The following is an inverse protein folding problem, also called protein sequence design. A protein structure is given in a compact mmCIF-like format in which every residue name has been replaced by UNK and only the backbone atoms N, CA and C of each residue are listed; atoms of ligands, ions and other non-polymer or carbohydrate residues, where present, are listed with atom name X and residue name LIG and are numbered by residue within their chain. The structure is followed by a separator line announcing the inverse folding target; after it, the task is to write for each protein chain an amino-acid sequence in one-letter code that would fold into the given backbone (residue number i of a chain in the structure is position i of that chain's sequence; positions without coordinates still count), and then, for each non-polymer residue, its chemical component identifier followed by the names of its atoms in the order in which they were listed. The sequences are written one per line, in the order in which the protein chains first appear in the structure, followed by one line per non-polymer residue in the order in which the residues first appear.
data_IF_506676007694
#
_entry.id   IF_506676007694
#
_cell.length_a   1.000
_cell.length_b   1.000
_cell.length_c   1.000
_cell.angle_alpha   90.00
_cell.angle_beta   90.00
_cell.angle_gamma   90.00
#
_symmetry.space_group_name_H-M   'P 1'
#
loop_
_entity.id
_entity.type
_entity.pdbx_description
1 polymer ?
#
# COMPACT_ATOMS: atom_id res chain seq x y z
N UNK A 1 -33.79 -52.78 26.93
CA UNK A 1 -33.21 -51.61 26.54
C UNK A 1 -31.45 -51.69 25.38
N UNK A 2 -31.44 -53.37 25.15
CA UNK A 2 -30.63 -53.49 24.00
C UNK A 2 -31.12 -53.00 22.21
N UNK A 3 -32.25 -53.22 22.21
CA UNK A 3 -32.95 -52.88 20.87
C UNK A 3 -33.29 -51.05 21.08
N UNK A 4 -32.80 -50.25 21.71
CA UNK A 4 -32.91 -48.66 21.73
C UNK A 4 -31.44 -48.50 21.24
N UNK A 5 -30.60 -49.15 21.90
CA UNK A 5 -28.87 -49.19 21.89
C UNK A 5 -28.63 -49.03 20.36
N UNK A 6 -29.04 -50.40 19.84
CA UNK A 6 -28.96 -50.51 18.26
C UNK A 6 -29.97 -49.14 17.38
N UNK A 7 -31.40 -48.86 17.80
CA UNK A 7 -31.71 -47.92 17.02
C UNK A 7 -30.75 -46.62 17.11
N UNK A 8 -30.24 -46.11 18.04
CA UNK A 8 -29.13 -45.15 18.31
C UNK A 8 -27.92 -44.88 17.64
N UNK A 9 -27.37 -46.60 17.53
CA UNK A 9 -26.29 -46.91 16.78
C UNK A 9 -26.35 -46.39 15.40
N UNK A 10 -27.72 -47.02 14.99
CA UNK A 10 -28.13 -46.72 13.58
C UNK A 10 -28.18 -45.39 12.98
N UNK A 11 -28.79 -44.33 14.28
CA UNK A 11 -28.84 -43.39 13.59
C UNK A 11 -27.46 -42.31 13.80
N UNK A 12 -27.04 -42.69 14.98
CA UNK A 12 -25.31 -42.00 14.13
C UNK A 12 -24.48 -42.33 13.31
N UNK A 13 -24.66 -43.65 13.09
CA UNK A 13 -24.36 -44.39 11.45
C UNK A 13 -24.49 -43.34 10.32
N UNK A 14 -26.32 -43.14 10.32
CA UNK A 14 -26.58 -42.36 9.49
C UNK A 14 -26.04 -40.99 9.35
N UNK A 15 -25.76 -40.17 10.28
CA UNK A 15 -25.21 -39.16 11.12
C UNK A 15 -23.84 -39.09 10.46
N UNK A 16 -22.98 -40.05 10.29
CA UNK A 16 -21.91 -39.68 10.20
C UNK A 16 -21.58 -39.93 8.51
N UNK A 17 -22.48 -41.08 7.97
CA UNK A 17 -22.66 -40.71 6.18
C UNK A 17 -22.94 -39.49 5.54
N UNK A 18 -23.84 -38.51 6.47
CA UNK A 18 -24.14 -37.07 6.03
C UNK A 18 -23.34 -36.33 6.71
N UNK A 19 -22.27 -36.24 7.27
CA UNK A 19 -21.10 -35.20 7.79
C UNK A 19 -20.15 -35.65 6.62
N UNK A 20 -19.81 -36.99 7.03
CA UNK A 20 -18.14 -36.90 6.22
C UNK A 20 -18.21 -36.63 4.46
N UNK A 21 -19.04 -36.49 4.07
CA UNK A 21 -18.86 -35.80 2.75
C UNK A 21 -18.54 -34.35 2.59
N UNK A 22 -19.31 -33.56 3.72
CA UNK A 22 -19.33 -32.20 4.41
C UNK A 22 -18.29 -31.79 4.73
N UNK A 23 -17.70 -32.64 6.00
CA UNK A 23 -16.06 -32.56 5.81
C UNK A 23 -14.86 -32.69 5.06
N UNK A 24 -15.10 -33.65 4.36
CA UNK A 24 -14.22 -33.97 3.68
C UNK A 24 -13.94 -32.71 2.86
N UNK A 25 -15.06 -32.41 1.68
CA UNK A 25 -15.00 -30.88 0.83
C UNK A 25 -14.61 -29.65 1.65
N UNK A 26 -14.88 -30.01 3.30
CA UNK A 26 -14.33 -28.67 3.47
C UNK A 26 -13.00 -28.79 3.94
N UNK A 27 -12.36 -29.66 4.47
CA UNK A 27 -11.21 -30.52 4.80
C UNK A 27 -10.48 -29.69 3.09
N UNK A 28 -10.73 -30.49 2.40
CA UNK A 28 -10.50 -29.94 0.63
C UNK A 28 -9.72 -28.36 0.37
N UNK A 29 -11.17 -27.67 0.57
CA UNK A 29 -10.43 -26.44 0.48
C UNK A 29 -9.85 -25.70 1.43
N UNK A 30 -10.02 -26.22 2.78
CA UNK A 30 -8.15 -25.41 3.49
C UNK A 30 -7.59 -25.80 3.62
N UNK A 31 -7.58 -27.61 2.65
CA UNK A 31 -5.73 -28.06 2.16
C UNK A 31 -5.24 -26.62 1.37
N UNK A 32 -6.35 -26.69 0.21
CA UNK A 32 -6.08 -25.80 -0.92
C UNK A 32 -5.40 -24.33 -0.86
N UNK A 33 -5.83 -24.01 0.30
CA UNK A 33 -5.24 -23.09 0.88
C UNK A 33 -4.07 -23.01 1.63
N UNK A 34 -3.79 -23.95 2.48
CA UNK A 34 -2.66 -24.57 3.17
C UNK A 34 -1.69 -24.63 2.24
N UNK A 35 -2.01 -25.50 0.94
CA UNK A 35 -0.90 -25.88 0.01
C UNK A 35 -0.34 -24.85 -1.42
N UNK A 36 -1.54 -23.88 -0.87
CA UNK A 36 -1.00 -22.69 -1.74
C UNK A 36 0.65 -21.98 -1.66
N UNK A 37 1.45 -22.41 -2.36
CA UNK A 37 3.06 -21.72 -2.05
C UNK A 37 2.65 -20.00 -2.47
N UNK A 38 3.43 -19.28 -1.56
CA UNK A 38 3.78 -17.79 -1.96
C UNK A 38 4.51 -17.85 -3.24
N UNK A 39 3.88 -16.88 -3.80
CA UNK A 39 4.46 -16.96 -5.51
C UNK A 39 5.83 -15.54 -5.75
N UNK A 40 5.63 -15.10 -4.00
CA UNK A 40 7.22 -14.21 -3.94
C UNK A 40 7.51 -14.53 -2.80
N UNK A 41 9.04 -14.59 -3.13
CA UNK A 41 9.87 -15.52 -2.29
C UNK A 41 10.94 -14.26 -1.58
N UNK A 42 10.75 -14.93 0.05
CA UNK A 42 11.21 -13.90 0.79
C UNK A 42 12.86 -13.73 0.45
N UNK A 43 13.44 -12.73 0.36
CA UNK A 43 15.29 -12.16 0.43
C UNK A 43 15.59 -12.31 1.71
N UNK A 44 17.26 -12.36 1.42
CA UNK A 44 17.84 -12.84 2.75
C UNK A 44 18.44 -11.30 3.31
N UNK A 45 18.37 -10.31 2.63
CA UNK A 45 19.22 -8.85 2.90
C UNK A 45 18.50 -7.65 3.96
N UNK A 46 19.08 -8.00 5.03
CA UNK A 46 18.52 -7.25 5.97
C UNK A 46 18.43 -5.85 6.14
N UNK A 47 17.95 -4.70 6.69
CA UNK A 47 18.16 -3.46 6.66
C UNK A 47 19.93 -3.22 6.97
N UNK A 48 20.13 -3.75 8.22
CA UNK A 48 21.41 -3.67 8.71
C UNK A 48 22.48 -4.25 7.31
N UNK A 49 22.36 -4.45 6.07
CA UNK A 49 22.99 -5.36 5.24
C UNK A 49 23.27 -4.00 4.24
N UNK A 50 21.91 -3.13 4.03
CA UNK A 50 21.88 -2.45 3.27
C UNK A 50 22.28 -0.58 3.89
N UNK A 51 22.15 -0.72 5.04
CA UNK A 51 22.73 0.62 5.48
C UNK A 51 24.15 0.91 5.30
N UNK A 52 24.90 -0.19 4.80
CA UNK A 52 26.35 -0.06 4.60
C UNK A 52 26.72 0.23 3.27
N UNK A 53 25.69 0.31 2.38
CA UNK A 53 25.86 0.98 1.06
C UNK A 53 25.91 2.08 0.84
N UNK A 54 25.14 2.93 1.33
CA UNK A 54 25.13 4.84 1.67
C UNK A 54 23.85 5.14 0.75
N UNK A 55 23.35 3.92 0.03
CA UNK A 55 21.96 4.35 -0.89
C UNK A 55 21.03 4.65 0.15
N UNK A 56 19.59 5.46 -0.35
CA UNK A 56 18.59 5.40 0.31
C UNK A 56 17.81 5.88 -0.76
N UNK A 57 16.78 5.62 -0.52
CA UNK A 57 15.69 5.70 -1.24
C UNK A 57 15.40 6.04 -2.90
N UNK A 58 16.74 5.27 -3.27
CA UNK A 58 16.50 5.15 -5.25
C UNK A 58 15.41 4.36 -5.19
N UNK A 59 14.53 4.32 -6.42
CA UNK A 59 14.24 3.24 -6.85
C UNK A 59 14.76 3.00 -8.56
N UNK A 60 15.13 2.06 -8.83
CA UNK A 60 15.32 1.60 -10.57
C UNK A 60 15.14 0.55 -11.00
N UNK A 61 14.65 0.84 -12.28
CA UNK A 61 13.67 -0.06 -13.14
C UNK A 61 14.69 -0.38 -14.32
N UNK A 62 15.49 -1.48 -14.73
CA UNK A 62 16.63 -1.97 -15.50
C UNK A 62 15.51 -3.46 -16.65
N UNK A 63 15.08 -2.60 -17.51
CA UNK A 63 14.99 -3.39 -18.39
C UNK A 63 13.28 -4.56 -17.89
N UNK A 64 12.38 -3.86 -17.44
CA UNK A 64 11.80 -4.55 -16.65
C UNK A 64 10.17 -4.70 -17.53
N UNK A 65 9.88 -5.86 -17.21
CA UNK A 65 8.95 -6.49 -18.00
C UNK A 65 8.15 -7.24 -17.42
N UNK A 66 6.97 -7.59 -17.51
CA UNK A 66 5.35 -7.65 -16.18
C UNK A 66 4.65 -8.67 -16.83
N UNK A 67 4.02 -9.58 -16.88
CA UNK A 67 2.83 -10.03 -16.73
C UNK A 67 2.39 -10.46 -15.51
N UNK A 68 1.31 -10.41 -15.40
CA UNK A 68 -0.27 -11.18 -14.76
C UNK A 68 0.17 -12.59 -14.34
N UNK A 69 0.29 -13.81 -13.72
CA UNK A 69 0.34 -15.07 -13.51
C UNK A 69 -0.66 -15.58 -14.25
N UNK A 70 -2.16 -14.96 -14.58
CA UNK A 70 -3.24 -15.38 -14.65
C UNK A 70 -3.21 -14.67 -16.65
N UNK A 71 -2.16 -14.40 -17.20
CA UNK A 71 -2.31 -13.74 -18.05
C UNK A 71 -1.33 -14.55 -19.14
N UNK A 72 -1.62 -13.83 -20.32
CA UNK A 72 -0.83 -14.32 -21.43
C UNK A 72 -0.04 -13.15 -21.87
N UNK A 73 -0.58 -12.12 -22.05
CA UNK A 73 0.17 -10.38 -22.35
C UNK A 73 0.86 -10.34 -21.38
N UNK A 74 1.91 -9.53 -21.91
CA UNK A 74 2.19 -8.28 -20.78
C UNK A 74 1.77 -7.28 -20.25
N UNK A 75 1.96 -7.01 -19.59
CA UNK A 75 1.13 -5.75 -18.86
C UNK A 75 2.05 -4.65 -19.20
N UNK A 76 3.48 -4.87 -18.63
CA UNK A 76 4.66 -3.98 -19.06
C UNK A 76 5.72 -4.50 -19.92
N UNK A 77 6.22 -3.49 -20.74
CA UNK A 77 7.49 -3.99 -21.65
C UNK A 77 8.34 -3.18 -21.56
N UNK A 78 9.62 -3.81 -20.91
CA UNK A 78 11.33 -3.35 -21.38
C UNK A 78 10.81 -1.77 -20.72
N UNK A 79 10.17 -1.32 -19.45
CA UNK A 79 10.35 -0.30 -18.96
C UNK A 79 11.94 -0.26 -18.09
N UNK A 80 12.48 1.14 -18.23
CA UNK A 80 13.59 2.32 -18.02
C UNK A 80 13.28 3.27 -17.59
N UNK A 81 13.95 2.94 -15.77
CA UNK A 81 13.65 4.94 -15.49
C UNK A 81 14.53 4.74 -13.85
N UNK A 82 14.84 5.54 -13.62
CA UNK A 82 15.56 5.71 -12.28
C UNK A 82 15.12 6.96 -11.67
N UNK A 83 14.85 7.07 -9.96
CA UNK A 83 14.27 8.07 -9.31
C UNK A 83 15.43 7.67 -8.37
N UNK A 84 16.18 9.03 -8.27
CA UNK A 84 17.10 9.35 -7.21
C UNK A 84 16.04 9.76 -5.84
N UNK A 85 16.78 9.32 -4.68
CA UNK A 85 16.64 10.03 -3.24
C UNK A 85 15.93 11.75 -3.29
N UNK A 86 14.74 11.79 -3.00
CA UNK A 86 14.06 12.82 -2.66
C UNK A 86 13.36 13.51 -3.76
N UNK A 87 13.68 13.09 -5.11
CA UNK A 87 13.13 12.97 -6.32
C UNK A 87 11.37 12.88 -6.05
N UNK A 88 10.48 13.61 -7.01
CA UNK A 88 9.06 13.36 -7.12
C UNK A 88 9.28 12.51 -8.75
N UNK A 89 9.23 11.62 -8.72
CA UNK A 89 8.94 10.85 -10.39
C UNK A 89 7.71 10.71 -10.41
N UNK A 90 6.60 11.36 -11.31
CA UNK A 90 5.29 10.97 -11.69
C UNK A 90 5.07 10.50 -13.25
N UNK A 91 4.08 9.24 -13.13
CA UNK A 91 3.45 8.49 -13.63
C UNK A 91 1.92 8.59 -14.75
N UNK A 92 1.95 9.20 -15.53
CA UNK A 92 1.02 9.37 -16.64
C UNK A 92 0.50 8.34 -17.89
N UNK A 93 -0.20 8.53 -18.36
CA UNK A 93 -0.90 7.34 -19.41
C UNK A 93 -2.59 7.05 -19.28
N UNK A 94 -2.66 6.54 -20.25
CA UNK A 94 -4.37 6.32 -20.72
C UNK A 94 -4.57 5.12 -20.01
N UNK A 95 -5.98 5.03 -19.19
CA UNK A 95 -6.49 3.41 -18.41
C UNK A 95 -6.26 2.38 -18.65
N UNK A 96 -5.68 1.48 -18.22
CA UNK A 96 -4.90 0.30 -18.50
C UNK A 96 -3.56 0.32 -18.95
N UNK A 97 -2.76 1.25 -19.29
CA UNK A 97 -1.47 1.56 -19.26
C UNK A 97 -0.70 0.96 -18.74
N UNK A 98 -0.78 0.12 -17.31
CA UNK A 98 0.11 -0.31 -16.45
C UNK A 98 0.74 0.55 -15.78
N UNK A 99 0.02 1.63 -15.24
CA UNK A 99 0.77 2.58 -13.96
C UNK A 99 1.22 1.96 -12.47
N UNK A 100 -0.58 1.63 -12.02
CA UNK A 100 -0.68 0.76 -10.86
C UNK A 100 0.27 -0.37 -11.11
N UNK A 101 0.08 -0.96 -12.19
CA UNK A 101 1.03 -2.31 -12.21
C UNK A 101 2.27 -2.24 -11.79
N UNK A 102 3.27 -0.75 -12.65
CA UNK A 102 4.33 -1.10 -12.64
C UNK A 102 4.75 -0.07 -10.97
N UNK A 103 3.96 0.32 -10.60
CA UNK A 103 4.20 1.42 -8.85
C UNK A 103 4.28 -0.30 -8.04
N UNK A 104 3.02 -1.07 -8.03
CA UNK A 104 3.36 -2.59 -7.56
C UNK A 104 4.22 -3.41 -7.33
N UNK A 105 5.62 -3.37 -8.20
CA UNK A 105 6.36 -4.15 -8.18
C UNK A 105 7.41 -3.33 -7.21
N UNK A 106 7.09 -1.98 -6.99
CA UNK A 106 8.13 -1.73 -6.07
C UNK A 106 8.34 -2.30 -4.33
N UNK A 107 7.23 -2.24 -4.12
CA UNK A 107 6.33 -3.10 -2.73
C UNK A 107 6.84 -4.54 -2.57
N UNK A 108 7.40 -4.68 -4.13
CA UNK A 108 7.08 -7.19 -4.01
C UNK A 108 6.09 -7.07 -3.51
N UNK A 109 4.61 -6.46 -4.84
CA UNK A 109 3.57 -7.11 -4.38
C UNK A 109 3.70 -8.26 -5.26
N UNK A 110 4.31 -8.32 -6.78
CA UNK A 110 4.80 -9.41 -7.56
C UNK A 110 5.98 -9.06 -7.78
N UNK A 111 6.81 -9.97 -8.84
CA UNK A 111 7.93 -10.00 -9.31
C UNK A 111 8.09 -10.05 -10.67
N UNK A 112 8.89 -9.62 -11.14
CA UNK A 112 9.42 -9.15 -12.98
C UNK A 112 9.17 -10.58 -13.34
N UNK A 113 8.63 -10.18 -14.37
CA UNK A 113 8.36 -11.47 -15.51
C UNK A 113 9.90 -11.60 -15.99
N UNK A 114 10.53 -10.15 -16.11
CA UNK A 114 12.00 -10.18 -17.15
C UNK A 114 12.59 -8.35 -16.25
N UNK A 115 14.12 -8.66 -16.88
CA UNK A 115 14.54 -7.40 -15.46
C UNK A 115 14.62 -7.44 -14.52
N UNK A 116 14.94 -6.25 -13.42
CA UNK A 116 15.03 -5.94 -12.24
C UNK A 116 14.37 -4.47 -11.52
N UNK A 117 13.83 -4.53 -10.57
CA UNK A 117 13.60 -3.48 -10.01
C UNK A 117 14.23 -3.36 -8.93
N UNK A 118 15.13 -2.47 -8.52
CA UNK A 118 16.08 -2.11 -7.67
C UNK A 118 15.36 -1.12 -6.76
N UNK A 119 15.43 -1.17 -5.33
CA UNK A 119 15.53 -0.55 -4.45
C UNK A 119 16.17 -0.59 -3.19
N UNK A 120 17.43 0.77 -3.44
CA UNK A 120 18.69 0.56 -3.24
C UNK A 120 19.59 -1.10 -3.21
N UNK A 121 19.24 -1.61 -3.21
CA UNK A 121 19.56 -3.27 -3.57
C UNK A 121 18.78 -3.92 -3.74
N UNK A 122 19.14 -5.38 -4.17
CA UNK A 122 18.88 -6.42 -4.94
C UNK A 122 18.72 -7.49 -3.58
N UNK A 123 17.39 -8.21 -3.41
CA UNK A 123 17.28 -9.36 -2.46
C UNK A 123 17.01 -8.97 -1.11
N UNK A 124 16.37 -7.98 -0.70
CA UNK A 124 15.84 -7.47 0.41
C UNK A 124 14.74 -8.62 0.75
N UNK A 125 15.45 -8.78 2.52
CA UNK A 125 13.69 -9.21 2.72
C UNK A 125 12.36 -8.83 2.84
N UNK A 126 11.58 -9.19 2.57
CA UNK A 126 10.15 -8.36 1.98
C UNK A 126 9.85 -7.26 3.16
N UNK A 127 10.47 -7.71 4.41
CA UNK A 127 9.65 -6.83 5.72
C UNK A 127 10.58 -5.59 5.63
N UNK A 128 12.09 -5.65 5.57
CA UNK A 128 12.46 -4.77 5.50
C UNK A 128 12.91 -4.11 4.44
N UNK A 129 12.12 -4.57 3.05
CA UNK A 129 11.93 -3.92 1.96
C UNK A 129 10.43 -2.69 2.32
N UNK A 130 9.32 -3.69 3.06
CA UNK A 130 8.20 -2.45 2.95
C UNK A 130 7.97 -1.67 3.96
N UNK A 131 9.53 -1.79 4.82
CA UNK A 131 9.00 -1.09 6.04
C UNK A 131 9.61 0.25 5.86
N UNK A 132 10.64 0.90 4.66
CA UNK A 132 11.16 1.62 3.69
C UNK A 132 10.12 2.79 2.64
N UNK A 133 8.71 1.97 2.74
CA UNK A 133 7.86 2.45 1.69
C UNK A 133 6.68 2.71 2.44
N UNK A 134 6.33 4.00 2.23
CA UNK A 134 5.11 4.44 2.59
C UNK A 134 3.97 4.13 1.27
N UNK A 135 2.96 3.13 0.97
CA UNK A 135 1.70 3.02 0.40
C UNK A 135 0.59 3.66 0.09
N UNK A 136 -0.08 4.33 -0.72
CA UNK A 136 -1.30 4.69 -0.47
C UNK A 136 -2.15 4.52 -1.73
N UNK A 137 -2.66 3.52 -1.54
CA UNK A 137 -3.43 3.07 -2.53
C UNK A 137 -4.60 4.04 -3.23
N UNK A 138 -5.01 3.57 -4.18
CA UNK A 138 -6.17 4.51 -5.35
C UNK A 138 -7.45 4.58 -3.86
N UNK A 139 -7.80 3.00 -3.72
CA UNK A 139 -8.63 3.07 -3.23
C UNK A 139 -8.10 2.72 -1.36
N UNK A 140 -8.69 4.37 -0.47
CA UNK A 140 -7.80 4.17 0.65
C UNK A 140 -9.06 3.12 1.32
N UNK A 141 -8.32 2.46 2.40
CA UNK A 141 -9.13 1.33 3.82
C UNK A 141 -8.68 1.70 4.69
N UNK A 142 -10.11 1.91 5.47
CA UNK A 142 -9.57 2.45 7.26
C UNK A 142 -9.77 1.22 7.89
N UNK A 143 -9.05 1.09 9.01
CA UNK A 143 -9.58 -0.09 10.02
C UNK A 143 -10.18 0.40 10.72
N UNK A 144 -11.62 -0.44 11.35
CA UNK A 144 -12.08 -0.33 12.58
C UNK A 144 -11.13 0.58 14.13
N UNK A 145 -11.59 1.20 14.48
CA UNK A 145 -10.37 1.54 15.97
C UNK A 145 -10.89 3.08 15.38
N UNK A 146 -9.37 3.86 16.04
CA UNK A 146 -9.52 5.23 15.95
C UNK A 146 -8.78 6.22 15.08
N UNK A 147 -8.95 7.11 15.05
CA UNK A 147 -8.20 8.13 14.04
C UNK A 147 -6.69 7.49 14.11
N UNK A 148 -6.74 7.76 15.21
CA UNK A 148 -4.86 7.72 15.71
C UNK A 148 -4.39 6.48 15.53
N UNK A 149 -5.00 5.27 15.50
CA UNK A 149 -4.66 4.21 15.38
C UNK A 149 -4.73 3.50 14.01
N UNK A 150 -5.56 4.24 13.25
CA UNK A 150 -5.68 4.29 11.12
C UNK A 150 -4.45 4.83 11.03
N UNK A 151 -4.00 5.82 12.11
CA UNK A 151 -2.74 7.14 10.86
C UNK A 151 -1.52 5.71 12.05
N UNK A 152 -1.32 5.61 12.80
CA UNK A 152 0.02 4.79 13.22
C UNK A 152 0.13 3.24 13.14
N UNK A 153 -1.07 2.72 11.70
CA UNK A 153 -1.11 1.54 12.00
C UNK A 153 0.27 0.80 11.29
N UNK A 154 0.53 -0.33 12.16
CA UNK A 154 1.64 -1.32 11.78
C UNK A 154 2.75 -0.32 13.11
N UNK A 155 2.89 0.33 14.23
CA UNK A 155 3.57 0.80 15.01
C UNK A 155 2.53 0.56 16.51
N UNK A 156 1.71 0.20 16.41
CA UNK A 156 0.71 -0.41 17.48
C UNK A 156 1.66 -1.71 18.48
N UNK A 157 1.61 -1.61 19.84
CA UNK A 157 2.08 -2.55 20.68
C UNK A 157 1.58 -3.86 19.94
N UNK A 158 2.05 -5.47 19.68
CA UNK A 158 1.13 -6.19 19.20
C UNK A 158 1.01 -6.25 17.67
N UNK A 159 1.89 -5.47 16.66
CA UNK A 159 1.89 -5.13 15.47
C UNK A 159 2.13 -6.92 14.97
N UNK A 160 0.58 -7.35 14.12
CA UNK A 160 0.61 -8.82 13.12
C UNK A 160 2.28 -9.02 12.83
N UNK A 161 2.92 -8.19 11.96
CA UNK A 161 3.97 -8.72 12.03
C UNK A 161 5.62 -8.57 12.95
N UNK A 162 5.34 -8.35 14.03
CA UNK A 162 6.27 -8.80 15.36
C UNK A 162 5.61 -10.27 16.09
N UNK A 163 4.10 -10.50 15.24
CA UNK A 163 3.86 -11.82 15.21
C UNK A 163 4.18 -12.89 14.33
N UNK A 164 5.56 -13.34 14.51
CA UNK A 164 6.34 -14.29 13.86
C UNK A 164 4.83 -15.67 14.21
N UNK A 165 4.33 -16.16 13.38
CA UNK A 165 3.35 -16.87 13.38
C UNK A 165 3.45 -18.13 14.62
N UNK A 166 2.91 -17.45 15.47
CA UNK A 166 3.24 -18.28 16.82
C UNK A 166 2.92 -19.59 16.45
N UNK A 167 3.74 -20.66 16.58
CA UNK A 167 3.16 -22.19 16.30
C UNK A 167 2.30 -22.78 17.17
N UNK A 168 0.52 -22.02 16.40
CA UNK A 168 -0.25 -22.36 17.22
C UNK A 168 -0.39 -24.19 17.72
N UNK A 169 0.88 -24.74 17.23
CA UNK A 169 0.31 -26.01 17.75
C UNK A 169 0.73 -26.61 18.70
N UNK A 170 1.34 -25.53 19.77
CA UNK A 170 1.96 -25.66 20.64
C UNK A 170 1.08 -24.95 21.56
N UNK A 171 1.16 -25.23 23.17
CA UNK A 171 0.58 -24.17 24.04
C UNK A 171 0.94 -23.71 24.43
N UNK A 172 2.58 -23.09 23.79
CA UNK A 172 2.82 -21.48 24.23
C UNK A 172 2.80 -20.65 22.88
N UNK A 173 2.57 -21.13 22.08
CA UNK A 173 1.83 -20.14 20.63
C UNK A 173 0.68 -20.17 20.49
N UNK A 174 -0.22 -21.16 21.19
CA UNK A 174 -1.80 -20.33 21.59
C UNK A 174 -1.48 -19.67 22.56
N UNK A 175 -1.29 -19.51 23.70
CA UNK A 175 -1.43 -18.59 24.60
C UNK A 175 -0.33 -17.44 24.27
N UNK A 176 0.78 -17.28 23.26
CA UNK A 176 0.99 -16.03 22.90
C UNK A 176 0.01 -15.40 21.94
N UNK A 177 -0.87 -16.08 20.74
CA UNK A 177 -1.80 -15.79 20.41
C UNK A 177 -2.78 -15.05 20.93
N UNK A 178 -3.66 -15.61 21.87
CA UNK A 178 -4.66 -15.07 23.08
C UNK A 178 -4.01 -13.76 23.63
N UNK A 179 -3.10 -13.68 23.99
CA UNK A 179 -2.35 -12.30 24.93
C UNK A 179 -1.72 -11.24 23.79
N UNK A 180 -1.91 -11.99 22.53
CA UNK A 180 -2.10 -10.65 21.37
C UNK A 180 -3.19 -10.48 20.96
N UNK A 181 -4.35 -11.07 20.95
CA UNK A 181 -5.76 -10.48 20.52
C UNK A 181 -6.22 -9.77 21.85
N UNK A 182 -5.42 -10.23 23.10
CA UNK A 182 -6.17 -9.18 24.27
C UNK A 182 -5.10 -8.01 24.76
N UNK A 183 -4.13 -7.94 23.65
CA UNK A 183 -3.59 -6.90 23.34
C UNK A 183 -4.00 -5.75 22.96
N UNK A 184 -4.15 -6.08 21.77
CA UNK A 184 -4.97 -5.66 20.60
C UNK A 184 -6.51 -4.87 20.90
N UNK A 185 -7.29 -5.64 21.62
CA UNK A 185 -8.38 -5.24 22.61
C UNK A 185 -8.47 -4.18 23.43
N UNK A 186 -7.20 -4.53 24.12
CA UNK A 186 -6.66 -3.28 25.21
C UNK A 186 -6.65 -2.35 24.73
N UNK A 187 -5.87 -1.95 23.27
CA UNK A 187 -5.13 -1.04 22.46
C UNK A 187 -6.11 -0.04 21.93
N UNK A 188 -7.48 -0.86 21.96
CA UNK A 188 -8.46 0.21 21.46
C UNK A 188 -9.19 1.28 22.52
N UNK A 189 -8.99 0.46 23.95
CA UNK A 189 -9.46 1.37 25.18
C UNK A 189 -8.49 2.25 25.87
N UNK A 190 -7.02 1.88 25.28
CA UNK A 190 -5.72 2.51 25.90
C UNK A 190 -5.53 4.56 25.42
N UNK A 191 -5.29 5.23 26.29
CA UNK A 191 -4.75 6.38 26.28
C UNK A 191 -3.57 6.24 25.11
N UNK A 192 -3.23 6.79 23.93
CA UNK A 192 -2.59 6.80 23.46
C UNK A 192 -1.30 7.54 23.74
N UNK A 193 0.11 7.16 24.03
CA UNK A 193 1.17 7.93 24.22
C UNK A 193 1.48 8.98 23.71
N UNK A 194 2.19 10.58 25.02
CA UNK A 194 2.21 11.96 24.25
C UNK A 194 2.44 11.52 23.29
N UNK A 195 3.96 11.05 22.93
CA UNK A 195 4.99 10.90 21.90
C UNK A 195 4.46 10.01 20.53
N UNK A 196 3.93 9.25 20.55
CA UNK A 196 3.16 8.94 19.65
C UNK A 196 1.94 9.64 18.92
N UNK A 197 1.29 10.17 19.81
CA UNK A 197 0.26 11.32 19.38
C UNK A 197 0.52 12.45 18.40
N UNK A 198 1.62 13.03 19.32
CA UNK A 198 2.73 13.99 18.51
C UNK A 198 2.79 13.78 17.04
N UNK A 199 3.74 12.43 16.47
CA UNK A 199 4.26 11.61 15.80
C UNK A 199 2.73 11.66 14.29
N UNK A 200 1.89 11.47 15.14
CA UNK A 200 -0.14 11.31 14.49
C UNK A 200 -0.42 12.62 13.80
N UNK A 201 -0.03 13.77 14.67
CA UNK A 201 -0.57 14.92 15.42
C UNK A 201 -0.10 15.24 13.21
N UNK A 202 1.63 15.56 13.89
CA UNK A 202 2.51 15.85 12.52
C UNK A 202 1.79 15.29 11.21
N UNK A 203 2.07 14.08 11.38
CA UNK A 203 1.47 13.28 9.71
C UNK A 203 -0.09 13.56 9.36
N UNK A 204 -0.47 13.88 10.24
CA UNK A 204 -1.93 14.54 10.00
C UNK A 204 -1.87 16.09 9.40
N UNK A 205 -0.89 16.70 9.62
CA UNK A 205 -0.99 17.87 9.47
C UNK A 205 -0.33 18.02 8.10
N UNK A 206 0.27 17.27 7.88
CA UNK A 206 1.51 16.85 6.53
C UNK A 206 0.18 16.46 5.48
N UNK A 207 -0.81 15.70 5.60
CA UNK A 207 -2.25 15.47 4.96
C UNK A 207 -3.54 16.13 4.85
N UNK A 208 -3.03 17.60 5.48
CA UNK A 208 -4.34 18.25 5.66
C UNK A 208 -5.23 17.73 6.48
N UNK A 209 -5.49 16.47 7.22
CA UNK A 209 -5.89 16.04 8.12
C UNK A 209 -6.29 16.44 9.34
N UNK A 210 -5.80 17.46 10.15
CA UNK A 210 -5.69 18.13 11.48
C UNK A 210 -6.98 18.97 11.61
N UNK A 211 -7.19 19.54 10.77
CA UNK A 211 -8.84 20.62 10.84
C UNK A 211 -9.88 19.95 10.92
N UNK A 212 -10.43 18.53 10.17
CA UNK A 212 -11.39 17.99 9.90
C UNK A 212 -11.24 16.78 11.13
N UNK A 213 -10.23 16.53 11.47
CA UNK A 213 -10.14 15.55 12.74
C UNK A 213 -10.06 16.63 14.27
N UNK A 214 -10.14 17.71 14.13
CA UNK A 214 -10.31 18.14 15.05
C UNK A 214 -11.59 18.66 15.32
N UNK A 215 -12.71 18.43 14.06
CA UNK A 215 -14.09 18.53 14.51
C UNK A 215 -14.95 17.56 14.62
N UNK A 216 -14.28 16.30 14.69
CA UNK A 216 -14.44 15.33 14.75
C UNK A 216 -14.72 15.29 16.61
N UNK A 217 -15.94 14.67 17.04
CA UNK A 217 -16.22 14.01 18.71
C UNK A 217 -14.77 13.17 18.90
N UNK A 218 -14.10 13.83 19.98
CA UNK A 218 -12.74 12.79 20.26
C UNK A 218 -11.77 13.21 19.70
N UNK A 219 -11.71 13.97 18.54
CA UNK A 219 -10.86 14.37 17.75
C UNK A 219 -9.82 13.58 17.13
N UNK A 220 -8.62 13.01 17.40
CA UNK A 220 -7.49 12.18 17.46
C UNK A 220 -8.12 10.23 18.28
N UNK A 221 -9.27 10.42 19.11
CA UNK A 221 -9.55 9.31 19.94
C UNK A 221 -11.18 9.09 18.65
N UNK A 222 -11.40 10.12 18.12
CA UNK A 222 -12.56 9.67 17.64
C UNK A 222 -12.77 8.21 17.09
N UNK A 223 -14.11 7.79 16.89
CA UNK A 223 -14.42 6.08 16.37
C UNK A 223 -14.48 6.09 14.69
N UNK A 224 -13.55 5.48 14.00
CA UNK A 224 -13.72 5.31 12.55
C UNK A 224 -14.04 3.54 12.80
N UNK A 225 -15.33 3.65 11.78
CA UNK A 225 -15.87 2.40 11.69
C UNK A 225 -15.34 1.40 10.95
N UNK A 226 -15.63 0.23 10.45
CA UNK A 226 -14.85 -0.73 9.45
C UNK A 226 -14.67 -0.11 8.20
N UNK A 227 -13.98 0.08 7.28
CA UNK A 227 -13.75 0.24 6.50
C UNK A 227 -13.73 1.95 5.61
N UNK A 228 -14.02 2.69 7.38
CA UNK A 228 -14.07 4.06 7.30
C UNK A 228 -15.56 4.88 6.89
N UNK A 229 -16.39 3.84 7.01
CA UNK A 229 -17.71 4.32 6.74
C UNK A 229 -18.51 5.55 7.17
N UNK A 230 -17.89 5.60 8.68
CA UNK A 230 -18.48 7.53 9.12
C UNK A 230 -17.73 7.90 8.27
N UNK A 231 -16.35 8.46 7.46
CA UNK A 231 -15.84 9.36 7.02
C UNK A 231 -16.09 9.79 5.42
N UNK A 232 -15.84 10.82 5.00
CA UNK A 232 -16.21 11.21 3.61
C UNK A 232 -14.77 10.29 2.61
N UNK A 233 -14.88 10.12 1.40
CA UNK A 233 -13.84 9.67 0.80
C UNK A 233 -12.32 10.82 0.32
N UNK A 234 -12.36 11.96 0.45
CA UNK A 234 -11.61 12.72 1.11
C UNK A 234 -10.40 12.79 1.87
N UNK A 235 -11.03 12.45 2.94
CA UNK A 235 -11.00 12.55 4.53
C UNK A 235 -10.29 11.24 4.93
N UNK A 236 -10.67 9.99 3.94
CA UNK A 236 -10.20 8.18 4.06
C UNK A 236 -8.68 8.81 3.37
N UNK A 237 -8.86 9.63 2.44
CA UNK A 237 -7.74 9.53 1.76
C UNK A 237 -6.22 10.46 2.11
N UNK A 238 -6.88 11.27 2.68
CA UNK A 238 -5.78 12.18 3.73
C UNK A 238 -5.69 11.38 4.83
N UNK A 239 -6.37 10.68 5.80
CA UNK A 239 -6.00 9.21 7.09
C UNK A 239 -4.79 8.27 5.91
N UNK A 240 -5.12 8.34 4.86
CA UNK A 240 -4.51 7.11 4.22
C UNK A 240 -2.81 7.63 3.81
N UNK A 241 -2.98 8.94 3.95
CA UNK A 241 -1.50 9.65 3.36
C UNK A 241 -0.39 9.93 4.58
N UNK A 242 -1.88 10.32 6.04
CA UNK A 242 -0.90 10.50 7.10
C UNK A 242 -0.58 8.98 6.99
N UNK A 243 -1.13 8.45 7.33
CA UNK A 243 -0.52 6.90 7.86
C UNK A 243 0.89 6.20 6.64
N UNK A 244 0.56 6.46 5.15
CA UNK A 244 1.94 6.83 4.84
C UNK A 244 3.14 7.60 4.98
N UNK A 245 3.03 8.89 5.81
CA UNK A 245 3.77 9.57 6.02
C UNK A 245 4.02 9.25 7.16
N UNK A 246 3.83 8.83 8.50
CA UNK A 246 3.95 9.04 9.70
C UNK A 246 4.76 8.00 10.44
N UNK A 247 5.41 7.07 9.00
CA UNK A 247 6.64 6.01 9.66
C UNK A 247 7.80 6.73 9.08
N UNK A 248 7.61 8.14 8.33
CA UNK A 248 8.89 8.45 7.53
C UNK A 248 9.59 7.62 6.67
N UNK A 249 8.87 7.11 5.92
CA UNK A 249 9.41 6.40 5.32
C UNK A 249 10.70 6.97 4.22
N UNK A 250 11.69 5.96 3.45
CA UNK A 250 12.80 6.18 2.12
C UNK A 250 12.06 6.56 1.30
N UNK A 251 10.74 5.77 0.83
CA UNK A 251 10.25 6.26 -0.37
C UNK A 251 8.09 6.77 -0.20
N UNK A 252 7.69 7.01 -0.96
CA UNK A 252 6.55 7.27 -1.04
C UNK A 252 5.72 7.29 -2.11
N UNK A 253 4.69 6.11 -2.22
CA UNK A 253 4.19 5.61 -3.14
C UNK A 253 2.51 6.33 -3.49
N UNK A 254 2.24 6.71 -4.28
CA UNK A 254 0.92 7.67 -4.20
C UNK A 254 -0.08 6.56 -5.85
N UNK A 255 -1.16 5.65 -5.89
CA UNK A 255 -1.57 5.03 -6.43
C UNK A 255 -2.69 6.20 -6.88
N UNK A 256 -2.89 6.98 -8.06
CA UNK A 256 -3.94 7.96 -7.96
C UNK A 256 -4.60 8.68 -6.49
N UNK A 257 -3.88 8.99 -6.11
CA UNK A 257 -4.44 8.97 -4.33
C UNK A 257 -5.00 10.58 -4.28
N UNK A 258 -4.61 11.53 -5.41
CA UNK A 258 -4.52 12.82 -4.96
C UNK A 258 -6.18 13.50 -5.80
N UNK A 259 -6.71 12.46 -6.47
CA UNK A 259 -8.10 12.20 -7.38
C UNK A 259 -8.99 12.33 -6.51
N UNK A 260 -9.51 11.99 -5.40
CA UNK A 260 -10.35 12.34 -4.19
C UNK A 260 -10.63 13.72 -3.66
N UNK A 261 -9.25 14.49 -3.78
CA UNK A 261 -9.14 15.50 -3.44
C UNK A 261 -9.70 16.73 -4.13
N UNK A 262 -9.96 17.75 -3.65
CA UNK A 262 -10.17 18.86 -4.43
C UNK A 262 -8.58 19.47 -4.66
N UNK A 263 -9.39 20.33 -5.63
CA UNK A 263 -7.97 20.95 -6.00
C UNK A 263 -6.84 21.67 -4.99
N UNK A 264 -7.34 22.20 -3.95
CA UNK A 264 -7.03 23.50 -3.14
C UNK A 264 -6.10 22.20 -2.09
N UNK A 265 -6.60 21.29 -1.84
CA UNK A 265 -6.44 20.29 -0.56
C UNK A 265 -4.75 19.56 -1.42
N UNK A 266 -5.44 19.04 -2.57
CA UNK A 266 -4.61 18.69 -3.49
C UNK A 266 -3.31 19.42 -3.37
N UNK A 267 -2.89 20.41 -3.42
CA UNK A 267 -2.13 21.41 -3.80
C UNK A 267 -1.45 21.21 -2.75
N UNK A 268 -2.13 22.09 -1.38
CA UNK A 268 -1.41 21.98 -0.05
C UNK A 268 -1.07 21.04 0.68
N UNK A 269 -1.41 19.71 0.45
CA UNK A 269 -0.94 18.14 0.92
C UNK A 269 0.76 18.07 -0.10
N UNK A 270 0.75 18.30 -1.33
CA UNK A 270 1.84 18.22 -2.10
C UNK A 270 2.99 19.18 -1.59
N UNK A 271 2.50 20.40 -1.05
CA UNK A 271 3.17 21.51 -1.04
C UNK A 271 3.76 21.30 0.33
N UNK A 272 3.06 20.13 1.21
CA UNK A 272 3.40 19.72 2.54
C UNK A 272 4.66 18.62 2.74
N UNK A 273 4.76 17.77 1.77
CA UNK A 273 4.83 17.00 1.61
C UNK A 273 6.42 17.12 0.62
N UNK A 274 6.26 17.91 -0.24
CA UNK A 274 7.83 18.87 -1.02
C UNK A 274 8.96 19.59 0.88
N UNK A 275 7.70 19.78 1.19
CA UNK A 275 8.70 20.78 2.48
C UNK A 275 8.84 19.17 3.68
N UNK A 276 8.07 18.45 4.11
CA UNK A 276 8.14 17.60 5.54
C UNK A 276 8.92 16.39 5.39
N UNK A 277 8.73 16.12 3.82
CA UNK A 277 9.04 14.77 3.37
C UNK A 277 9.96 15.14 2.05
N UNK A 278 11.20 16.03 2.03
CA UNK A 278 11.85 16.31 1.19
C UNK A 278 13.10 15.19 1.12
N UNK A 279 13.01 14.89 1.45
CA UNK A 279 14.95 13.23 1.84
C UNK A 279 14.07 12.15 1.28
N UNK A 280 12.55 11.48 1.00
CA UNK A 280 11.81 10.55 0.62
C UNK A 280 11.36 10.72 -1.07
N UNK A 281 12.01 10.37 -1.64
CA UNK A 281 11.28 9.74 -2.52
C UNK A 281 9.85 9.30 -3.24
N UNK A 282 9.22 10.66 -3.93
CA UNK A 282 7.64 10.20 -4.06
C UNK A 282 7.91 9.35 -5.89
N UNK A 283 7.02 8.44 -5.71
CA UNK A 283 6.25 7.68 -6.76
C UNK A 283 4.94 8.67 -7.08
N UNK A 284 4.07 9.04 -8.15
CA UNK A 284 3.18 9.52 -7.94
C UNK A 284 2.40 9.29 -9.14
N UNK A 285 1.24 8.49 -9.17
CA UNK A 285 0.49 7.61 -10.56
C UNK A 285 -0.78 9.10 -10.30
N UNK A 286 -0.92 9.55 -11.65
CA UNK A 286 -1.92 10.89 -11.74
C UNK A 286 -2.62 10.62 -12.84
N UNK A 287 -3.51 11.45 -12.73
CA UNK A 287 -4.65 11.46 -14.00
C UNK A 287 -4.84 12.97 -14.77
N UNK A 288 -4.65 13.38 -13.69
CA UNK A 288 -4.41 15.27 -13.67
C UNK A 288 -2.96 15.79 -13.85
N UNK A 289 -2.93 16.58 -14.83
CA UNK A 289 -1.84 17.18 -15.47
C UNK A 289 -1.09 18.13 -14.27
N UNK A 290 -2.21 19.10 -13.96
CA UNK A 290 -1.83 19.99 -12.52
C UNK A 290 -1.43 18.80 -11.25
N UNK A 291 -1.48 17.81 -10.86
CA UNK A 291 -0.89 17.24 -9.88
C UNK A 291 0.56 16.49 -10.07
N UNK A 292 0.59 16.38 -11.57
CA UNK A 292 2.17 16.28 -11.78
C UNK A 292 3.30 17.24 -12.43
N UNK A 293 2.76 18.59 -13.17
CA UNK A 293 3.47 19.31 -14.19
C UNK A 293 4.86 19.51 -12.83
N UNK A 294 4.54 20.30 -11.90
CA UNK A 294 5.67 19.94 -11.38
C UNK A 294 6.98 18.97 -10.32
N UNK A 295 6.30 17.85 -11.35
CA UNK A 295 7.61 16.55 -10.61
C UNK A 295 9.28 16.56 -11.61
N UNK A 296 9.97 16.31 -10.59
CA UNK A 296 10.90 16.63 -11.35
C UNK A 296 11.25 16.06 -12.46
N UNK A 297 10.50 14.28 -12.66
CA UNK A 297 10.54 13.59 -13.61
C UNK A 297 9.13 12.65 -13.94
N UNK A 298 8.38 13.08 -15.24
CA UNK A 298 6.89 12.44 -15.17
C UNK A 298 7.58 11.59 -16.19
N UNK A 299 7.02 10.24 -16.50
CA UNK A 299 6.96 9.24 -17.18
C UNK A 299 5.75 8.50 -17.95
N UNK A 300 6.04 8.42 -19.29
CA UNK A 300 4.46 8.48 -20.06
C UNK A 300 4.50 7.21 -20.45
N UNK A 301 3.57 6.57 -19.80
CA UNK A 301 3.04 5.52 -20.21
C UNK A 301 2.03 4.90 -21.34
N UNK A 302 2.05 4.15 -22.27
CA UNK A 302 0.79 3.78 -23.17
C UNK A 302 1.30 2.51 -23.30
N UNK A 303 0.19 1.84 -23.64
CA UNK A 303 0.38 -0.02 -24.07
C UNK A 303 1.32 -0.87 -23.04
N UNK A 304 1.32 -0.22 -21.87
CA UNK A 304 2.69 -0.70 -20.84
C UNK A 304 3.80 -0.77 -21.36
N UNK A 305 4.28 0.38 -22.14
CA UNK A 305 5.63 0.96 -22.85
C UNK A 305 5.79 2.25 -22.09
N UNK A 306 6.88 2.88 -21.86
CA UNK A 306 7.64 4.17 -21.73
C UNK A 306 7.78 4.72 -23.25
N UNK A 307 6.74 5.69 -23.07
CA UNK A 307 6.77 6.89 -24.49
C UNK A 307 7.34 7.99 -24.39
N UNK A 308 7.52 8.26 -22.94
CA UNK A 308 8.38 9.48 -23.05
C UNK A 308 9.05 9.59 -21.66
N UNK A 309 9.85 10.38 -21.44
CA UNK A 309 10.54 10.74 -20.20
C UNK A 309 10.80 12.32 -19.99
N UNK A 310 10.88 12.99 -19.13
CA UNK A 310 11.39 14.02 -18.75
C UNK A 310 10.67 15.45 -18.03
N UNK A 311 10.54 16.56 -17.81
CA UNK A 311 9.92 17.41 -17.38
C UNK A 311 8.87 17.70 -18.10
N UNK A 312 7.54 18.41 -17.68
CA UNK A 312 6.24 18.51 -18.16
C UNK A 312 6.97 19.88 -19.49
N UNK A 313 7.76 20.52 -19.70
CA UNK A 313 8.42 21.46 -20.54
C UNK A 313 8.83 20.60 -21.58
N UNK A 314 10.13 19.86 -21.55
CA UNK A 314 10.51 18.51 -22.08
C UNK A 314 9.27 17.95 -23.01
N UNK A 315 8.42 17.23 -22.13
CA UNK A 315 7.46 16.48 -22.65
C UNK A 315 6.25 17.08 -23.57
N UNK A 316 6.05 18.61 -23.33
CA UNK A 316 5.44 19.16 -24.42
C UNK A 316 5.36 19.28 -25.53
N UNK A 317 6.81 19.48 -25.82
CA UNK A 317 7.88 19.85 -27.18
C UNK A 317 7.74 18.35 -27.53
N UNK A 318 8.34 17.22 -26.71
CA UNK A 318 8.86 16.30 -27.56
C UNK A 318 7.90 14.42 -27.23
N UNK A 319 7.12 14.99 -27.00
CA UNK A 319 6.04 13.45 -26.56
C UNK A 319 4.56 13.56 -27.10
N UNK A 320 3.81 13.66 -28.38
CA UNK A 320 2.80 12.96 -28.72
C UNK A 320 1.61 13.05 -27.33
N UNK A 321 1.95 11.85 -26.90
CA UNK A 321 1.07 11.16 -26.07
C UNK A 321 0.47 12.52 -24.98
N UNK A 322 2.04 12.76 -24.52
CA UNK A 322 1.68 13.77 -23.13
C UNK A 322 1.55 14.82 -23.40
N UNK A 323 1.11 15.61 -24.59
CA UNK A 323 0.50 17.01 -24.91
C UNK A 323 -0.41 16.29 -25.77
N UNK A 324 -1.29 15.60 -26.06
CA UNK A 324 -2.54 15.29 -26.11
C UNK A 324 -3.23 15.18 -24.91
N UNK A 325 -2.73 14.08 -23.97
CA UNK A 325 -3.39 14.50 -22.34
C UNK A 325 -3.56 16.04 -21.94
N UNK A 326 -2.08 16.81 -22.01
CA UNK A 326 -2.17 18.26 -21.18
C UNK A 326 -3.20 19.17 -22.22
N UNK A 327 -3.64 19.06 -23.20
CA UNK A 327 -4.09 20.22 -24.24
C UNK A 327 -5.96 19.59 -23.84
N UNK A 328 -5.81 18.07 -23.47
CA UNK A 328 -7.89 18.07 -22.88
C UNK A 328 -7.86 18.35 -21.60
N UNK A 329 -6.83 18.67 -20.89
CA UNK A 329 -6.74 19.35 -19.70
C UNK A 329 -6.92 20.65 -19.07
N UNK A 330 -5.67 21.29 -19.77
CA UNK A 330 -5.22 22.67 -19.52
C UNK A 330 -5.68 23.47 -20.88
N UNK A 331 -5.71 24.67 -20.17
CA UNK A 331 -6.14 26.16 -21.06
C UNK A 331 -5.05 25.82 -21.76
N UNK A 332 -5.18 26.73 -22.86
CA UNK A 332 -3.71 27.47 -23.80
C UNK A 332 -3.01 28.16 -22.82
N UNK A 333 -3.63 29.21 -22.22
CA UNK A 333 -3.04 29.67 -21.27
C UNK A 333 -1.73 28.84 -20.59
N UNK A 334 -1.99 27.85 -19.77
CA UNK A 334 -1.91 26.84 -18.88
C UNK A 334 -0.44 25.97 -20.02
N UNK A 335 -0.97 25.61 -20.82
CA UNK A 335 -0.02 25.51 -21.52
C UNK A 335 1.43 25.91 -22.19
N UNK A 336 1.42 27.19 -22.16
CA UNK A 336 2.08 27.86 -22.61
C UNK A 336 3.22 28.57 -20.83
N UNK A 337 2.48 28.87 -19.74
CA UNK A 337 3.17 29.01 -18.80
C UNK A 337 4.16 28.24 -18.41
#
# INVERSE_FOLDING_TARGET
NYSVQVIMSFLLMSMVFVLWPRADVSAQRIMEVLDTEPIVENGTKTAADVAKTGQRGTVEFRNVSFTYPDSREAMLEGINFTAEQGQTVAFIGSTGSGKSSLINLVPRFYDTSQGQVLVDVRDYDLKALRDKIGYVPQQSVLFKGTVASNVSYGDQPGDPAEVEMADTSTPAGRKREAALIAAGEAAEGADIPAEQLNRVRAAADVAQASEFVARMDGGYSAAIAQGGSNVSGGQKQRLSIARAVYRHPEILIFDDSFSALDFKTDREVRDALAREAKDSTKLIVAQRIGTIMNADRIVVLDDGKVVGQGTHKELLDNCDVYRQIAESQLSQSELTA
#
